data_IF_810369556869
#
_entry.id   IF_810369556869
#
_cell.length_a   1.000
_cell.length_b   1.000
_cell.length_c   1.000
_cell.angle_alpha   90.00
_cell.angle_beta   90.00
_cell.angle_gamma   90.00
#
_symmetry.space_group_name_H-M   'P 1'
#
loop_
_entity.id
_entity.type
_entity.pdbx_description
1 polymer ?
#
# COMPACT_ATOMS: atom_id res chain seq x y z
N UNK A 1 -11.59 -18.62 -10.00
CA UNK A 1 -10.74 -17.46 -10.36
C UNK A 1 -9.83 -17.42 -11.40
N UNK A 2 -9.59 -16.50 -12.67
CA UNK A 2 -9.22 -17.30 -13.71
C UNK A 2 -7.62 -17.12 -13.43
N UNK A 3 -6.95 -17.85 -14.18
CA UNK A 3 -5.40 -17.99 -14.21
C UNK A 3 -4.84 -17.78 -15.21
N UNK A 4 -5.76 -18.22 -16.66
CA UNK A 4 -4.90 -17.26 -17.62
C UNK A 4 -5.96 -16.62 -18.69
N UNK A 5 -5.40 -15.83 -19.91
CA UNK A 5 -6.48 -15.26 -20.59
C UNK A 5 -5.47 -15.20 -22.15
N UNK A 6 -5.93 -15.69 -23.10
CA UNK A 6 -5.27 -15.60 -24.47
C UNK A 6 -5.96 -14.96 -25.08
N UNK A 7 -5.53 -14.09 -25.85
CA UNK A 7 -5.95 -12.74 -26.77
C UNK A 7 -5.73 -13.02 -28.04
N UNK A 8 -6.86 -13.57 -28.73
CA UNK A 8 -7.05 -13.51 -30.49
C UNK A 8 -7.27 -12.60 -31.10
N UNK A 9 -7.38 -12.39 -32.52
CA UNK A 9 -7.50 -11.26 -33.43
C UNK A 9 -9.00 -10.54 -33.16
N UNK A 10 -10.02 -11.74 -32.95
CA UNK A 10 -11.40 -11.53 -32.65
C UNK A 10 -11.87 -11.72 -31.78
N UNK A 11 -11.52 -12.32 -30.59
CA UNK A 11 -12.14 -12.86 -28.99
C UNK A 11 -10.78 -13.56 -28.62
N UNK A 12 -11.26 -13.49 -27.20
CA UNK A 12 -10.53 -13.64 -26.10
C UNK A 12 -10.72 -15.47 -25.13
N UNK A 13 -10.06 -16.37 -25.04
CA UNK A 13 -10.72 -17.01 -24.34
C UNK A 13 -10.24 -17.08 -22.56
N UNK A 14 -10.92 -17.02 -22.05
CA UNK A 14 -10.63 -17.26 -20.42
C UNK A 14 -10.48 -18.45 -19.74
N UNK A 15 -9.70 -18.62 -19.37
CA UNK A 15 -9.33 -20.65 -18.28
C UNK A 15 -9.38 -20.00 -16.97
N UNK A 16 -10.93 -20.60 -16.26
CA UNK A 16 -10.71 -20.71 -14.46
C UNK A 16 -10.17 -21.69 -14.37
N UNK A 17 -9.86 -21.48 -13.17
CA UNK A 17 -9.28 -22.77 -12.01
C UNK A 17 -10.55 -24.01 -12.10
N UNK A 18 -11.29 -23.70 -12.09
CA UNK A 18 -12.73 -24.65 -11.69
C UNK A 18 -12.77 -25.60 -13.42
N UNK A 19 -12.08 -25.37 -14.08
CA UNK A 19 -11.93 -25.74 -15.77
C UNK A 19 -12.55 -25.53 -16.57
N UNK A 20 -13.52 -24.47 -15.98
CA UNK A 20 -14.57 -23.33 -17.40
C UNK A 20 -13.32 -22.77 -18.30
N UNK A 21 -13.92 -22.80 -19.32
CA UNK A 21 -13.54 -21.48 -20.72
C UNK A 21 -14.94 -20.88 -20.64
N UNK A 22 -14.30 -19.67 -20.36
CA UNK A 22 -14.99 -18.40 -21.26
C UNK A 22 -14.69 -18.03 -22.33
N UNK A 23 -15.22 -17.30 -23.47
CA UNK A 23 -15.36 -16.83 -24.56
C UNK A 23 -15.72 -15.07 -24.41
N UNK A 24 -15.01 -14.60 -24.79
CA UNK A 24 -14.93 -13.13 -24.46
C UNK A 24 -14.15 -11.77 -25.84
N UNK A 25 -15.24 -10.82 -26.27
CA UNK A 25 -14.71 -9.65 -27.54
C UNK A 25 -13.82 -8.65 -26.25
N UNK A 26 -13.82 -8.54 -25.30
CA UNK A 26 -13.63 -8.05 -24.06
C UNK A 26 -13.20 -8.39 -22.97
N UNK A 27 -11.83 -8.26 -22.49
CA UNK A 27 -11.99 -8.44 -21.36
C UNK A 27 -10.73 -7.37 -20.04
N UNK A 28 -10.95 -7.15 -19.23
CA UNK A 28 -11.29 -5.88 -18.08
C UNK A 28 -10.74 -6.74 -16.86
N UNK A 29 -9.69 -6.67 -16.93
CA UNK A 29 -8.36 -6.92 -15.79
C UNK A 29 -8.89 -5.78 -14.52
N UNK A 30 -9.22 -6.00 -13.23
CA UNK A 30 -9.68 -5.65 -12.29
C UNK A 30 -9.20 -6.39 -11.12
N UNK A 31 -7.97 -7.21 -11.30
CA UNK A 31 -7.04 -8.00 -10.05
C UNK A 31 -6.34 -7.13 -9.28
N UNK A 32 -6.26 -5.62 -10.10
CA UNK A 32 -5.42 -4.85 -8.94
C UNK A 32 -3.78 -5.20 -8.96
N UNK A 33 -3.20 -4.48 -8.29
CA UNK A 33 -1.22 -4.60 -8.04
C UNK A 33 -0.81 -6.24 -8.36
N UNK A 34 -1.78 -7.12 -8.13
CA UNK A 34 -1.42 -8.85 -8.33
C UNK A 34 -1.72 -9.10 -9.54
N UNK A 35 -1.94 -7.75 -10.80
CA UNK A 35 -2.20 -8.90 -12.42
C UNK A 35 -1.38 -9.57 -12.87
N UNK A 36 -1.38 -10.68 -12.85
CA UNK A 36 -0.59 -11.27 -13.91
C UNK A 36 -0.92 -11.78 -15.50
N UNK A 37 -2.02 -10.88 -15.78
CA UNK A 37 -2.15 -10.71 -17.32
C UNK A 37 -1.65 -9.45 -17.95
N UNK A 38 -0.82 -8.64 -17.61
CA UNK A 38 -0.30 -7.62 -18.33
C UNK A 38 1.28 -7.96 -18.61
N UNK A 39 1.45 -8.02 -19.87
CA UNK A 39 3.05 -8.24 -20.30
C UNK A 39 3.16 -6.82 -21.41
N UNK A 40 4.57 -6.39 -20.70
CA UNK A 40 5.14 -4.99 -21.49
C UNK A 40 6.46 -5.67 -22.03
N UNK A 41 6.07 -4.78 -23.48
CA UNK A 41 7.15 -4.92 -24.23
C UNK A 41 8.55 -4.91 -23.94
N UNK A 42 8.64 -4.26 -23.35
CA UNK A 42 10.55 -3.85 -22.45
C UNK A 42 10.59 -3.86 -20.97
N UNK A 43 11.81 -4.57 -20.67
CA UNK A 43 11.91 -4.57 -19.54
C UNK A 43 12.02 -2.97 -18.54
N UNK A 44 11.06 -3.25 -17.35
CA UNK A 44 10.71 -1.82 -16.78
C UNK A 44 11.56 -1.85 -15.70
N UNK A 45 12.91 -0.61 -15.64
CA UNK A 45 13.24 -0.08 -14.43
C UNK A 45 13.09 0.54 -13.81
N UNK A 46 11.45 0.54 -13.36
CA UNK A 46 10.78 1.83 -12.61
C UNK A 46 11.55 1.90 -11.62
N UNK A 47 11.13 3.00 -10.53
CA UNK A 47 11.32 3.33 -9.24
C UNK A 47 10.25 2.78 -8.50
N UNK A 48 9.91 2.06 -7.53
CA UNK A 48 8.63 1.32 -6.82
C UNK A 48 8.70 2.37 -6.06
N UNK A 49 7.46 2.42 -5.59
CA UNK A 49 7.14 2.95 -4.06
C UNK A 49 5.76 1.66 -3.03
N UNK A 50 6.16 1.68 -1.83
CA UNK A 50 5.56 0.49 -1.28
C UNK A 50 4.78 1.26 -0.14
N UNK A 51 3.64 1.14 0.49
CA UNK A 51 2.86 1.42 1.21
C UNK A 51 2.58 0.26 2.54
N UNK A 52 2.65 0.28 3.82
CA UNK A 52 2.07 -0.41 4.35
C UNK A 52 0.92 -0.24 5.46
N UNK A 53 -0.28 -0.40 5.09
CA UNK A 53 -1.86 0.23 6.03
C UNK A 53 -1.95 -0.96 7.22
N UNK A 54 -2.50 -0.06 8.25
CA UNK A 54 -3.16 -0.80 9.37
C UNK A 54 -4.44 -0.19 9.78
N UNK A 55 -5.48 -1.34 9.93
CA UNK A 55 -6.88 -0.06 11.00
C UNK A 55 -6.18 -0.95 12.29
N UNK A 56 -6.41 0.51 12.93
CA UNK A 56 -6.42 0.25 14.53
C UNK A 56 -8.03 0.32 15.00
N UNK A 57 -7.71 -0.22 15.94
CA UNK A 57 -8.81 -0.05 16.98
C UNK A 57 -8.18 0.73 18.05
N UNK A 58 -8.71 1.74 18.28
CA UNK A 58 -8.23 2.93 19.87
C UNK A 58 -9.33 3.55 20.60
N UNK A 59 -9.23 3.68 21.66
CA UNK A 59 -10.17 3.93 22.50
C UNK A 59 -10.22 5.57 22.46
N UNK A 60 -9.24 6.67 21.88
CA UNK A 60 -9.75 8.05 21.16
C UNK A 60 -8.71 8.30 20.47
N UNK A 61 -8.93 9.79 19.34
CA UNK A 61 -8.11 9.78 18.68
C UNK A 61 -8.22 11.56 18.07
N UNK A 62 -7.16 12.17 17.74
CA UNK A 62 -7.55 13.30 17.77
C UNK A 62 -7.75 13.99 16.61
N UNK A 63 -8.12 12.89 15.29
CA UNK A 63 -8.46 13.19 13.97
C UNK A 63 -10.26 13.55 13.83
N UNK A 64 -10.37 14.71 13.27
CA UNK A 64 -11.70 14.61 12.76
C UNK A 64 -12.30 13.96 11.97
N UNK A 65 -13.60 13.27 12.23
CA UNK A 65 -13.55 11.96 11.01
C UNK A 65 -14.41 12.51 9.99
N UNK A 66 -14.14 13.62 9.78
CA UNK A 66 -14.50 14.23 8.42
C UNK A 66 -13.00 14.48 6.98
N UNK A 67 -12.29 14.33 8.41
CA UNK A 67 -10.84 14.91 7.67
C UNK A 67 -9.95 13.65 7.47
N UNK A 68 -8.58 13.88 6.41
CA UNK A 68 -7.94 12.60 6.14
C UNK A 68 -6.39 13.44 6.21
N UNK A 69 -5.39 13.09 7.11
CA UNK A 69 -4.46 13.58 7.01
C UNK A 69 -3.25 12.82 5.63
N UNK A 70 -3.22 13.46 5.11
CA UNK A 70 -2.42 13.74 3.54
C UNK A 70 -1.10 13.98 3.53
N UNK A 71 -0.08 12.95 3.14
CA UNK A 71 1.08 12.89 3.01
C UNK A 71 2.03 13.68 4.33
N UNK A 72 1.43 13.23 5.53
CA UNK A 72 2.19 13.96 6.78
C UNK A 72 3.75 13.47 6.60
N UNK A 73 4.54 14.46 6.21
CA UNK A 73 6.12 13.74 6.08
C UNK A 73 6.79 14.52 7.66
N UNK A 74 5.85 14.58 8.71
CA UNK A 74 6.53 14.71 9.91
C UNK A 74 7.04 13.60 10.51
N UNK A 75 7.95 13.40 11.47
CA UNK A 75 8.45 12.21 11.72
C UNK A 75 8.14 12.01 13.34
N UNK A 76 7.31 13.64 13.98
CA UNK A 76 6.93 13.59 15.64
C UNK A 76 6.06 12.22 15.72
N UNK A 77 5.31 11.68 15.12
CA UNK A 77 4.72 9.94 15.73
C UNK A 77 5.80 9.20 15.59
N UNK A 78 6.87 8.92 15.19
CA UNK A 78 8.10 8.58 15.60
C UNK A 78 8.76 8.58 16.41
N UNK A 79 7.98 9.33 18.16
CA UNK A 79 9.34 10.12 18.89
C UNK A 79 9.42 9.07 20.13
N UNK A 80 8.77 7.82 19.59
CA UNK A 80 9.09 6.76 21.15
C UNK A 80 10.01 5.63 20.09
N UNK A 81 10.39 5.70 19.06
CA UNK A 81 11.07 5.27 18.21
C UNK A 81 12.14 5.83 17.81
N UNK A 82 13.39 5.88 18.55
CA UNK A 82 14.82 6.46 17.76
C UNK A 82 15.67 6.23 16.58
N UNK A 83 15.52 5.49 16.58
CA UNK A 83 16.23 3.98 15.83
C UNK A 83 15.31 4.34 14.40
N UNK A 84 13.50 3.99 14.38
CA UNK A 84 13.16 4.34 13.15
C UNK A 84 12.90 6.14 12.66
N UNK A 85 13.02 6.96 13.72
CA UNK A 85 13.05 8.11 13.26
C UNK A 85 14.22 8.51 12.39
N UNK A 86 15.23 8.35 13.09
CA UNK A 86 17.42 8.58 12.77
C UNK A 86 16.95 7.60 10.94
N UNK A 87 16.43 6.82 10.62
CA UNK A 87 16.50 6.33 9.63
C UNK A 87 15.46 7.45 8.68
N UNK A 88 14.40 7.64 8.96
CA UNK A 88 13.56 8.54 8.51
C UNK A 88 14.32 9.35 7.28
N UNK A 89 15.23 10.27 7.79
CA UNK A 89 16.61 10.93 7.01
C UNK A 89 16.89 10.58 6.20
N UNK A 90 17.47 9.34 5.77
CA UNK A 90 17.56 8.69 4.67
C UNK A 90 16.80 7.92 3.61
N UNK A 91 15.52 7.85 3.82
CA UNK A 91 14.85 6.95 3.00
C UNK A 91 13.51 8.28 3.81
N UNK A 92 12.35 8.75 2.18
CA UNK A 92 11.73 9.38 2.70
C UNK A 92 10.35 8.81 2.46
N UNK A 93 10.08 9.15 3.72
CA UNK A 93 8.25 8.65 4.27
C UNK A 93 7.46 9.27 4.21
N UNK A 94 6.35 9.13 4.13
CA UNK A 94 4.73 9.93 5.16
C UNK A 94 3.76 9.12 5.12
N UNK A 95 3.16 9.46 5.93
CA UNK A 95 2.16 8.62 6.76
C UNK A 95 0.46 9.50 6.23
N UNK A 96 -0.28 8.91 6.22
CA UNK A 96 -1.92 8.93 6.17
C UNK A 96 -2.38 8.25 7.12
N UNK A 97 -3.17 9.29 8.03
CA UNK A 97 -4.28 8.73 9.12
C UNK A 97 -5.75 9.48 8.11
N UNK A 98 -6.79 8.39 8.50
CA UNK A 98 -7.98 8.35 7.88
C UNK A 98 -8.61 7.77 9.21
N UNK A 99 -9.31 8.25 9.45
CA UNK A 99 -10.47 8.13 10.91
C UNK A 99 -11.58 7.79 9.86
N UNK A 100 -11.99 6.54 9.99
CA UNK A 100 -13.08 5.49 9.79
C UNK A 100 -14.56 6.18 10.11
N UNK A 101 -14.37 5.86 12.07
CA UNK A 101 -15.20 5.84 12.81
C UNK A 101 -14.09 6.49 14.45
N UNK A 102 -15.10 6.68 15.20
CA UNK A 102 -14.60 7.68 16.48
C UNK A 102 -13.72 6.63 17.43
N UNK A 103 -13.25 5.51 16.87
CA UNK A 103 -12.46 4.34 17.52
C UNK A 103 -11.81 3.50 16.81
N UNK A 104 -11.92 3.79 14.88
CA UNK A 104 -10.72 3.12 14.08
C UNK A 104 -10.38 4.54 12.89
N UNK A 105 -9.31 4.26 12.92
CA UNK A 105 -8.03 4.81 12.32
C UNK A 105 -7.66 3.97 11.47
N UNK A 106 -7.14 4.16 10.12
CA UNK A 106 -6.43 3.43 9.36
C UNK A 106 -5.53 4.47 9.18
N UNK A 107 -4.00 3.70 9.46
CA UNK A 107 -3.10 4.40 8.91
C UNK A 107 -1.87 3.60 7.96
N UNK A 108 -1.78 4.55 6.79
CA UNK A 108 -0.55 3.95 6.14
C UNK A 108 0.84 4.79 6.13
N UNK A 109 1.97 4.56 6.14
CA UNK A 109 3.12 4.64 5.60
C UNK A 109 3.64 4.20 4.24
N UNK A 110 4.54 5.39 3.92
CA UNK A 110 4.88 5.00 2.42
C UNK A 110 5.88 5.72 1.85
N UNK A 111 6.60 4.64 1.82
CA UNK A 111 8.00 4.54 0.71
C UNK A 111 8.37 5.41 0.17
N UNK A 112 8.89 6.63 -0.07
CA UNK A 112 8.99 7.25 -1.46
C UNK A 112 9.83 5.95 -1.94
N UNK A 113 9.96 5.83 -3.54
CA UNK A 113 10.75 5.81 -4.75
C UNK A 113 12.09 5.40 -4.45
N UNK A 114 12.44 3.62 -4.69
CA UNK A 114 13.50 2.98 -4.72
C UNK A 114 13.60 2.38 -6.06
N UNK A 115 14.37 2.86 -6.18
CA UNK A 115 15.25 2.06 -7.82
C UNK A 115 15.94 0.35 -7.38
N UNK A 116 15.82 -0.39 -8.40
CA UNK A 116 15.99 -1.60 -8.55
C UNK A 116 17.27 -1.40 -7.02
N UNK A 117 18.62 -0.75 -7.95
CA UNK A 117 19.62 -0.75 -6.95
C UNK A 117 19.53 0.14 -5.65
N UNK A 118 18.52 0.89 -5.20
CA UNK A 118 18.28 1.81 -3.54
C UNK A 118 17.64 1.05 -2.76
N UNK A 119 17.61 1.23 -1.52
CA UNK A 119 17.21 0.65 -0.47
C UNK A 119 15.52 1.30 -0.62
N UNK A 120 14.79 0.76 -0.74
CA UNK A 120 13.34 0.83 0.35
C UNK A 120 13.30 0.55 1.18
N UNK A 121 12.13 1.45 2.39
CA UNK A 121 11.93 0.86 3.37
C UNK A 121 11.53 -0.72 3.64
N UNK A 122 12.02 -1.59 4.59
CA UNK A 122 11.77 -2.82 4.83
C UNK A 122 10.13 -2.81 5.06
N UNK A 123 9.41 -3.65 4.43
CA UNK A 123 7.89 -3.72 4.77
C UNK A 123 7.37 -3.46 6.88
N UNK A 124 8.53 -4.45 7.19
CA UNK A 124 8.62 -4.59 8.29
C UNK A 124 8.55 -3.01 9.51
N UNK A 125 9.25 -2.55 8.95
CA UNK A 125 9.37 -0.99 9.43
C UNK A 125 8.62 0.02 8.94
N UNK A 126 7.62 -0.17 8.15
CA UNK A 126 6.20 0.57 7.29
C UNK A 126 5.42 0.19 8.54
N UNK A 127 5.87 -1.04 9.30
CA UNK A 127 4.65 -1.80 9.77
C UNK A 127 4.85 -1.36 11.57
N UNK A 128 6.23 -1.07 11.66
CA UNK A 128 6.64 -0.51 12.97
C UNK A 128 6.12 1.01 12.89
N UNK A 129 5.92 1.52 11.76
CA UNK A 129 6.31 3.31 11.83
C UNK A 129 4.34 3.32 11.98
N UNK A 130 3.58 2.67 11.60
CA UNK A 130 2.31 2.71 11.95
C UNK A 130 1.95 2.24 12.61
N UNK A 131 2.21 0.90 14.14
CA UNK A 131 2.25 1.28 14.82
C UNK A 131 2.46 2.26 16.25
N UNK A 132 4.00 2.82 15.61
CA UNK A 132 4.35 4.11 16.42
C UNK A 132 3.03 4.91 16.24
N UNK A 133 2.75 5.31 15.22
CA UNK A 133 1.72 6.47 15.44
C UNK A 133 0.76 6.39 15.87
N UNK A 134 -0.27 4.78 16.08
CA UNK A 134 -0.60 4.39 16.72
C UNK A 134 -0.93 4.88 18.27
N UNK A 135 0.59 4.22 18.79
CA UNK A 135 1.03 4.15 20.06
C UNK A 135 1.21 5.45 21.06
N UNK A 136 1.18 6.71 19.90
CA UNK A 136 1.13 8.04 20.28
C UNK A 136 -0.37 8.36 20.88
N UNK A 137 -1.36 7.74 20.10
CA UNK A 137 -2.76 8.02 20.51
C UNK A 137 -3.09 7.63 22.14
N UNK A 138 -2.45 6.90 22.70
CA UNK A 138 -2.47 6.35 23.86
C UNK A 138 -1.87 7.13 24.76
N UNK A 139 -0.93 8.03 24.33
CA UNK A 139 -0.02 8.84 25.18
C UNK A 139 -0.35 10.03 25.56
N UNK A 140 -1.32 10.43 24.82
CA UNK A 140 -1.94 12.03 25.00
C UNK A 140 -3.12 12.00 25.78
#
# INVERSE_FOLDING_TARGET
MVWKVKHEEFESSIACDDGIELRASLVVDASGFASTFTEYDKPRNNGYQIAHGILAEVDHHPFDLDKMVLMDWRDSHMGNEPCLRANNSKVSTFLYAMPFYSKFVFFEETSLKAKYDKLCMPMQRLSEMCCSAMSQLYHR
#
